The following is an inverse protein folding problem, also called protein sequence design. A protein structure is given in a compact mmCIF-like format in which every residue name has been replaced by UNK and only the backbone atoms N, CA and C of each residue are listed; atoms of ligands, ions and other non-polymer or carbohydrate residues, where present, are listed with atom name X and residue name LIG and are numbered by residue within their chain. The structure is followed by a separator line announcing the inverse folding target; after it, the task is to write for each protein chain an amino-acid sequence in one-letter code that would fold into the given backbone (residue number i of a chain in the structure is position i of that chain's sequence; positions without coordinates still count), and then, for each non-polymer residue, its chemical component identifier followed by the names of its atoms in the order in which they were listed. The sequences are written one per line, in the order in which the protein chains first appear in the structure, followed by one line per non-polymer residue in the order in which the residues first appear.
data_IF_210944179954
#
_entry.id   IF_210944179954
#
_cell.length_a   1.000
_cell.length_b   1.000
_cell.length_c   1.000
_cell.angle_alpha   90.00
_cell.angle_beta   90.00
_cell.angle_gamma   90.00
#
_symmetry.space_group_name_H-M   'P 1'
#
loop_
_entity.id
_entity.type
_entity.pdbx_description
1 polymer ?
#
# COMPACT_ATOMS: atom_id res chain seq x y z
N UNK A 1 -4.90 -9.34 -12.67
CA UNK A 1 -4.48 -8.27 -12.15
C UNK A 1 -3.67 -8.50 -10.81
N UNK A 2 -4.42 -9.38 -10.22
CA UNK A 2 -3.98 -9.77 -8.90
C UNK A 2 -2.32 -10.07 -9.10
N UNK A 3 -1.99 -10.98 -9.57
CA UNK A 3 -0.59 -11.91 -9.93
C UNK A 3 0.27 -10.60 -10.76
N UNK A 4 -0.63 -9.71 -11.88
CA UNK A 4 0.57 -8.44 -12.00
C UNK A 4 0.68 -7.72 -11.10
N UNK A 5 -0.12 -6.90 -10.25
CA UNK A 5 0.40 -6.14 -8.94
C UNK A 5 1.35 -6.86 -8.30
N UNK A 6 1.44 -7.97 -8.27
CA UNK A 6 1.78 -8.64 -6.90
C UNK A 6 3.74 -8.70 -7.69
N UNK A 7 3.45 -9.32 -8.87
CA UNK A 7 4.54 -9.04 -9.30
C UNK A 7 5.52 -7.92 -9.69
N UNK A 8 4.88 -6.65 -9.75
CA UNK A 8 5.35 -5.62 -9.73
C UNK A 8 5.34 -4.97 -8.59
N UNK A 9 4.88 -5.23 -7.09
CA UNK A 9 5.09 -4.93 -6.21
C UNK A 9 6.45 -5.88 -5.73
N UNK A 10 6.75 -7.21 -5.75
CA UNK A 10 7.88 -7.37 -5.65
C UNK A 10 8.59 -7.11 -6.16
N UNK A 11 9.06 -6.45 -7.23
CA UNK A 11 10.07 -6.13 -7.82
C UNK A 11 9.99 -4.79 -7.31
N UNK A 12 9.05 -3.87 -7.17
CA UNK A 12 8.92 -2.74 -6.94
C UNK A 12 9.73 -2.51 -5.31
N UNK A 13 9.59 -3.34 -4.44
CA UNK A 13 10.02 -2.80 -3.00
C UNK A 13 11.21 -2.73 -2.79
N UNK A 14 12.42 -3.96 -3.55
CA UNK A 14 13.56 -4.12 -3.16
C UNK A 14 14.35 -2.88 -4.07
N UNK A 15 13.80 -2.23 -5.44
CA UNK A 15 14.01 -1.27 -5.88
C UNK A 15 14.08 -0.05 -5.29
N UNK A 16 12.95 0.43 -4.76
CA UNK A 16 12.93 1.42 -4.03
C UNK A 16 13.53 1.38 -2.66
N UNK A 17 13.36 0.40 -2.43
CA UNK A 17 14.57 0.36 -0.93
C UNK A 17 16.23 0.48 -1.11
N UNK A 18 16.30 0.64 -2.60
CA UNK A 18 17.66 0.88 -2.95
C UNK A 18 17.78 1.91 -3.22
N UNK A 19 17.19 2.93 -4.07
CA UNK A 19 16.88 4.02 -4.23
C UNK A 19 16.83 5.51 -3.22
N UNK A 20 16.20 4.75 -2.51
CA UNK A 20 15.88 5.35 -0.94
C UNK A 20 16.76 5.62 0.21
N UNK A 21 18.00 4.92 -0.16
CA UNK A 21 19.29 5.01 0.99
C UNK A 21 20.24 6.55 0.57
N UNK A 22 19.62 6.96 -0.39
CA UNK A 22 20.28 8.35 -0.46
C UNK A 22 19.44 9.19 -0.58
N UNK A 23 18.51 8.75 0.08
CA UNK A 23 17.41 9.95 0.31
C UNK A 23 16.70 10.11 1.48
N UNK A 24 16.06 11.27 2.16
CA UNK A 24 15.27 11.51 2.77
C UNK A 24 13.73 10.33 2.41
N UNK A 25 13.20 9.52 3.20
CA UNK A 25 11.94 8.61 3.34
C UNK A 25 11.13 10.06 2.15
N UNK A 26 10.40 11.41 3.57
CA UNK A 26 9.61 12.01 2.53
C UNK A 26 9.88 12.29 1.51
N UNK A 27 11.10 12.65 0.70
CA UNK A 27 11.35 12.99 -0.52
C UNK A 27 11.00 12.07 -1.44
N UNK A 28 11.33 10.77 -1.20
CA UNK A 28 10.76 9.31 -2.43
C UNK A 28 9.74 9.50 -2.16
N UNK A 29 8.79 9.51 -1.13
CA UNK A 29 7.58 9.28 -1.03
C UNK A 29 6.64 10.88 -2.09
N UNK A 30 7.27 11.75 -1.79
CA UNK A 30 7.22 12.78 -2.94
C UNK A 30 7.07 12.69 -4.02
N UNK A 31 8.81 11.98 -4.77
CA UNK A 31 8.72 11.48 -6.45
C UNK A 31 7.56 10.83 -6.79
N UNK A 32 7.41 9.63 -5.95
CA UNK A 32 6.88 8.46 -6.02
C UNK A 32 5.21 9.22 -6.14
N UNK A 33 4.40 10.02 -5.58
CA UNK A 33 3.16 10.55 -5.44
C UNK A 33 3.09 11.50 -6.87
N UNK A 34 4.22 12.18 -7.32
CA UNK A 34 4.40 13.09 -8.03
C UNK A 34 4.63 12.67 -9.24
N UNK A 35 4.93 11.38 -9.55
CA UNK A 35 5.13 10.15 -10.97
C UNK A 35 3.64 9.60 -10.87
N UNK A 36 3.35 9.33 -9.71
CA UNK A 36 1.59 8.69 -10.33
C UNK A 36 0.89 9.34 -10.18
N UNK A 37 1.15 11.02 -10.14
CA UNK A 37 -0.09 11.92 -10.25
C UNK A 37 -0.17 12.62 -11.27
N UNK A 38 1.54 12.77 -12.25
CA UNK A 38 1.26 13.02 -14.08
C UNK A 38 1.10 11.56 -14.51
N UNK A 39 1.21 10.91 -14.43
CA UNK A 39 0.65 9.10 -14.97
C UNK A 39 -1.06 8.94 -15.11
N UNK A 40 -1.26 9.63 -13.64
CA UNK A 40 -2.81 9.35 -14.06
C UNK A 40 -3.77 10.86 -14.26
N UNK A 41 -3.28 11.97 -13.80
CA UNK A 41 -3.44 13.14 -15.05
C UNK A 41 -3.43 12.63 -16.60
N UNK A 42 -2.37 12.54 -17.05
CA UNK A 42 -2.12 12.25 -18.27
C UNK A 42 -3.37 11.33 -18.82
N UNK A 43 -3.24 10.34 -18.13
CA UNK A 43 -4.49 8.85 -18.49
C UNK A 43 -5.78 9.59 -18.88
N UNK A 44 -6.28 10.83 -17.83
CA UNK A 44 -7.22 11.22 -17.29
C UNK A 44 -7.89 12.63 -18.60
N UNK A 45 -6.68 13.05 -19.12
CA UNK A 45 -6.45 13.68 -20.06
C UNK A 45 -6.62 13.53 -21.59
N UNK A 46 -5.92 12.23 -21.49
CA UNK A 46 -6.06 11.48 -22.70
C UNK A 46 -7.54 10.44 -23.22
N UNK A 47 -8.63 10.56 -21.92
CA UNK A 47 -9.82 9.93 -21.75
C UNK A 47 -11.27 10.65 -21.96
N UNK A 48 -10.17 12.02 -21.59
CA UNK A 48 -10.94 13.12 -21.77
C UNK A 48 -12.14 13.11 -20.27
N UNK A 49 -11.65 12.22 -19.11
CA UNK A 49 -12.83 12.17 -17.74
C UNK A 49 -12.33 13.10 -16.57
N UNK A 50 -11.48 14.18 -17.29
CA UNK A 50 -11.18 15.26 -15.95
C UNK A 50 -12.17 16.02 -15.92
N UNK A 51 -12.68 15.83 -14.54
CA UNK A 51 -13.78 16.64 -13.77
C UNK A 51 -12.79 17.19 -12.42
N UNK A 52 -13.48 18.59 -12.50
CA UNK A 52 -12.87 19.39 -11.51
C UNK A 52 -14.13 20.10 -10.87
N UNK A 53 -15.38 19.93 -11.00
CA UNK A 53 -16.62 20.46 -10.71
C UNK A 53 -17.13 19.14 -9.52
N UNK A 54 -16.39 19.38 -8.59
CA UNK A 54 -16.58 18.24 -7.47
C UNK A 54 -17.70 18.83 -6.28
N UNK A 55 -18.59 18.45 -5.66
CA UNK A 55 -18.55 18.73 -4.41
C UNK A 55 -18.08 19.22 -3.29
N UNK A 56 -17.97 20.20 -2.76
CA UNK A 56 -16.97 20.35 -1.39
C UNK A 56 -16.53 19.21 -0.63
N UNK A 57 -17.48 18.38 -0.36
CA UNK A 57 -17.24 17.26 0.68
C UNK A 57 -16.03 16.15 -0.44
N UNK A 58 -16.42 16.42 -0.96
CA UNK A 58 -15.29 15.22 -2.27
C UNK A 58 -14.24 15.75 -2.07
N UNK A 59 -14.01 17.36 -1.92
CA UNK A 59 -12.91 17.61 -1.85
C UNK A 59 -12.08 17.49 -0.38
N UNK A 60 -12.59 17.39 0.33
CA UNK A 60 -12.09 16.95 1.66
C UNK A 60 -11.82 15.20 2.00
N UNK A 61 -12.68 14.73 1.50
CA UNK A 61 -12.01 13.12 1.23
C UNK A 61 -10.99 12.93 0.21
N UNK A 62 -10.88 13.57 -0.67
CA UNK A 62 -9.74 13.64 -1.52
C UNK A 62 -8.66 14.16 -0.61
N UNK A 63 -8.49 15.17 0.03
CA UNK A 63 -7.59 15.67 1.08
C UNK A 63 -7.18 15.13 2.56
N UNK A 64 -8.46 14.49 2.82
CA UNK A 64 -7.82 13.10 3.61
C UNK A 64 -7.38 11.57 3.34
N UNK A 65 -7.80 11.42 2.03
CA UNK A 65 -7.09 10.41 1.37
C UNK A 65 -5.65 10.81 1.03
N UNK A 66 -5.37 11.82 0.77
CA UNK A 66 -3.97 12.31 0.00
C UNK A 66 -3.00 12.42 1.29
N UNK A 67 -3.57 12.52 2.53
CA UNK A 67 -2.53 12.84 3.22
C UNK A 67 -2.30 12.09 4.19
N UNK A 68 -3.45 11.34 4.90
CA UNK A 68 -3.70 10.47 5.88
C UNK A 68 -3.51 8.64 5.29
N UNK A 69 -4.17 8.76 4.44
CA UNK A 69 -4.14 7.73 3.93
C UNK A 69 -3.12 7.47 2.52
N UNK A 70 -2.65 8.30 2.31
CA UNK A 70 -1.09 8.23 0.96
C UNK A 70 -0.32 8.97 1.91
N UNK A 71 0.16 10.15 1.85
CA UNK A 71 1.89 10.25 2.04
C UNK A 71 2.35 9.84 3.81
N UNK A 72 1.33 10.01 4.47
CA UNK A 72 1.77 9.64 6.43
C UNK A 72 1.96 8.02 6.24
N UNK A 73 0.67 7.33 5.52
CA UNK A 73 1.04 5.78 5.59
C UNK A 73 2.24 5.43 4.36
N UNK A 74 2.29 6.22 3.58
CA UNK A 74 3.61 5.83 2.34
C UNK A 74 4.81 6.20 3.11
N UNK A 75 5.45 7.26 3.46
CA UNK A 75 6.77 7.66 4.51
C UNK A 75 6.52 6.74 5.57
N UNK A 76 5.47 6.27 6.28
CA UNK A 76 5.73 5.41 7.30
C UNK A 76 6.14 3.95 6.84
N UNK A 77 5.63 3.70 5.61
CA UNK A 77 5.95 2.11 4.73
C UNK A 77 7.94 2.51 4.51
N UNK A 78 7.77 3.84 4.18
CA UNK A 78 9.43 3.80 3.39
C UNK A 78 10.59 3.83 4.22
N UNK A 79 9.89 4.38 5.87
CA UNK A 79 10.77 4.53 6.77
C UNK A 79 11.11 2.53 7.61
N UNK A 80 9.72 2.21 7.12
CA UNK A 80 9.91 0.57 7.94
C UNK A 80 10.84 -0.16 7.09
N UNK A 81 10.78 0.35 5.49
CA UNK A 81 11.67 -0.10 4.77
C UNK A 81 13.00 -0.23 4.59
N UNK A 82 13.22 1.29 5.08
CA UNK A 82 14.36 1.82 5.93
C UNK A 82 15.36 0.89 7.08
N UNK A 83 14.36 0.59 7.96
CA UNK A 83 14.39 0.23 9.41
C UNK A 83 14.83 -1.39 9.57
N UNK A 84 13.92 -1.85 8.83
CA UNK A 84 13.83 -3.40 8.61
C UNK A 84 13.93 -4.08 7.11
N UNK A 85 14.67 -3.45 6.68
CA UNK A 85 14.76 -3.84 5.14
C UNK A 85 13.86 -4.71 4.27
N UNK A 86 13.68 -4.59 3.14
CA UNK A 86 12.75 -5.05 2.07
C UNK A 86 11.67 -6.35 2.91
N UNK A 87 12.76 -7.63 2.88
CA UNK A 87 11.92 -9.07 3.16
C UNK A 87 11.03 -8.39 4.44
N UNK A 88 11.73 -7.83 5.89
CA UNK A 88 11.28 -7.70 6.92
C UNK A 88 9.74 -6.91 6.83
N UNK A 89 10.04 -5.88 5.86
CA UNK A 89 9.22 -4.81 5.72
C UNK A 89 7.89 -5.57 4.89
N UNK A 90 8.49 -6.36 4.06
CA UNK A 90 7.05 -6.73 3.25
C UNK A 90 6.41 -7.91 3.76
N UNK A 91 6.91 -8.53 5.02
CA UNK A 91 6.08 -9.91 5.78
C UNK A 91 5.37 -9.03 6.61
N UNK A 92 5.62 -7.57 7.32
CA UNK A 92 5.04 -6.80 8.16
C UNK A 92 3.94 -5.87 7.47
N UNK A 93 4.08 -6.05 6.17
CA UNK A 93 2.73 -5.42 5.42
C UNK A 93 1.80 -6.06 5.09
N UNK A 94 1.68 -7.86 5.03
CA UNK A 94 0.94 -8.46 5.27
C UNK A 94 0.05 -8.46 6.29
N UNK A 95 0.47 -7.94 7.36
CA UNK A 95 -0.95 -7.05 8.24
C UNK A 95 -1.99 -6.24 8.23
N UNK A 96 -1.31 -6.06 6.91
CA UNK A 96 -2.36 -5.40 6.20
C UNK A 96 -4.15 -5.48 6.22
N UNK A 97 -4.32 -6.64 5.13
CA UNK A 97 -5.35 -7.45 4.99
C UNK A 97 -6.33 -7.35 6.31
N UNK A 98 -5.12 -8.20 7.36
CA UNK A 98 -5.75 -7.95 8.97
C UNK A 98 -6.96 -7.43 9.38
N UNK A 99 -5.93 -5.83 9.24
CA UNK A 99 -6.52 -4.34 9.80
C UNK A 99 -7.68 -3.77 8.72
N UNK A 100 -7.25 -3.78 7.52
CA UNK A 100 -8.22 -4.01 6.30
C UNK A 100 -9.59 -4.53 6.70
N UNK A 101 -9.59 -6.06 6.77
CA UNK A 101 -10.72 -6.74 7.36
C UNK A 101 -11.39 -6.38 8.68
N UNK A 102 -11.12 -6.02 9.49
CA UNK A 102 -11.01 -5.52 11.02
C UNK A 102 -12.15 -3.85 10.52
N UNK A 103 -11.55 -3.00 10.30
CA UNK A 103 -11.91 -1.61 9.71
C UNK A 103 -13.28 -1.76 8.55
N UNK A 104 -13.08 -2.96 8.03
CA UNK A 104 -13.87 -2.90 6.83
C UNK A 104 -15.48 -3.24 7.36
N UNK A 105 -15.38 -4.18 8.53
CA UNK A 105 -16.33 -4.70 9.18
C UNK A 105 -16.53 -3.96 10.28
N UNK A 106 -15.68 -3.05 10.87
CA UNK A 106 -16.48 -2.23 12.12
C UNK A 106 -16.94 -0.82 11.55
N UNK A 107 -16.06 -0.48 10.92
CA UNK A 107 -16.55 1.50 9.84
C UNK A 107 -17.31 0.93 8.96
N UNK A 108 -17.77 0.27 7.86
CA UNK A 108 -18.09 0.00 6.59
C UNK A 108 -19.28 -0.67 6.68
N UNK A 109 -19.29 -1.57 8.10
CA UNK A 109 -20.71 -2.61 8.34
C UNK A 109 -20.20 -3.95 7.78
N UNK A 110 -19.12 -3.90 6.91
CA UNK A 110 -19.42 -5.07 5.86
C UNK A 110 -19.30 -6.36 6.63
N UNK A 111 -19.80 -7.83 5.80
CA UNK A 111 -19.80 -8.92 6.39
C UNK A 111 -18.76 -9.29 6.29
N UNK A 112 -17.99 -10.50 7.36
CA UNK A 112 -16.82 -11.48 6.73
C UNK A 112 -17.47 -12.70 6.22
N UNK A 113 -17.02 -12.67 5.11
CA UNK A 113 -17.53 -14.35 4.78
C UNK A 113 -16.58 -15.13 4.80
N UNK A 114 -17.18 -16.48 4.79
CA UNK A 114 -16.36 -17.75 5.04
C UNK A 114 -15.42 -17.85 4.31
N UNK A 115 -15.08 -17.32 2.64
CA UNK A 115 -14.45 -17.20 1.95
C UNK A 115 -13.48 -16.31 2.13
N UNK A 116 -13.75 -15.10 3.00
CA UNK A 116 -12.64 -13.80 3.42
C UNK A 116 -12.28 -14.58 4.45
N UNK A 117 -12.71 -15.40 5.62
CA UNK A 117 -12.13 -16.01 6.50
C UNK A 117 -10.79 -16.47 6.37
N UNK A 118 -11.08 -17.73 5.11
CA UNK A 118 -10.17 -18.35 4.60
C UNK A 118 -9.50 -17.99 4.03
N UNK A 119 -9.93 -17.27 3.05
CA UNK A 119 -8.11 -16.04 2.51
C UNK A 119 -7.19 -15.71 3.51
N UNK A 120 -7.77 -15.14 4.53
CA UNK A 120 -7.42 -14.66 5.66
C UNK A 120 -6.20 -15.82 6.34
N UNK A 121 -7.02 -16.82 6.60
CA UNK A 121 -5.96 -18.07 7.29
C UNK A 121 -4.52 -18.33 6.48
N UNK A 122 -5.01 -18.37 5.24
CA UNK A 122 -4.14 -18.79 4.53
C UNK A 122 -2.62 -17.72 3.92
N UNK A 123 -3.30 -16.55 4.23
CA UNK A 123 -2.17 -15.60 4.60
C UNK A 123 -1.46 -15.43 6.01
N UNK A 124 -1.97 -15.61 7.41
CA UNK A 124 -1.88 -15.42 8.31
C UNK A 124 -0.91 -17.49 7.95
N UNK A 125 -0.99 -18.44 7.56
CA UNK A 125 -0.34 -19.65 7.33
C UNK A 125 1.17 -19.12 6.62
N UNK A 126 1.09 -18.29 5.23
CA UNK A 126 2.02 -18.05 4.62
C UNK A 126 3.11 -17.06 5.59
N UNK A 127 2.58 -16.27 6.12
CA UNK A 127 3.59 -15.37 6.83
C UNK A 127 4.21 -16.56 8.15
N UNK A 128 3.47 -17.16 9.32
CA UNK A 128 4.37 -17.75 10.13
C UNK A 128 5.16 -18.78 9.33
N UNK A 129 4.76 -19.92 8.07
CA UNK A 129 6.10 -20.61 7.59
C UNK A 129 7.31 -19.52 7.18
N UNK A 130 6.88 -18.66 6.40
CA UNK A 130 7.88 -17.38 6.06
C UNK A 130 8.55 -17.06 7.43
N UNK A 131 8.68 -16.85 8.51
CA UNK A 131 8.96 -16.17 9.43
C UNK A 131 9.81 -17.21 10.02
N UNK A 132 9.38 -18.53 10.26
CA UNK A 132 9.61 -19.88 10.80
C UNK A 132 10.88 -20.45 10.07
N UNK A 133 11.44 -20.29 8.79
CA UNK A 133 12.24 -20.46 7.92
C UNK A 133 13.48 -19.62 8.16
N UNK A 134 13.69 -18.47 8.57
CA UNK A 134 14.30 -17.03 8.58
C UNK A 134 14.89 -17.42 10.37
N UNK A 135 14.17 -18.33 11.10
CA UNK A 135 14.24 -18.72 12.10
C UNK A 135 15.20 -19.31 12.79
N UNK A 136 15.24 -20.26 11.88
CA UNK A 136 16.33 -22.17 11.55
C UNK A 136 17.71 -21.64 11.07
N UNK A 137 17.69 -20.43 10.19
CA UNK A 137 18.67 -19.81 9.37
C UNK A 137 19.65 -19.17 10.28
#
# INVERSE_FOLDING_TARGET
LALVSAMAYALYIPMIGHYQEQMSESIAAVYSALGAGVILLAIDLLTHRATLALHPQTWIAIAAMALWSTAIAFIAFLRGLRVLGPVRTAIVSTVEPFWTALLGTWVLRQQLTPTTLGGGALIAAAVILLQWRRAAD
#
